data_IF_982169365048
#
_entry.id   IF_982169365048
#
_cell.length_a   1.000
_cell.length_b   1.000
_cell.length_c   1.000
_cell.angle_alpha   90.00
_cell.angle_beta   90.00
_cell.angle_gamma   90.00
#
_symmetry.space_group_name_H-M   'P 1'
#
loop_
_entity.id
_entity.type
_entity.pdbx_description
1 polymer ?
#
# COMPACT_ATOMS: atom_id res chain seq x y z
N UNK A 1 -25.41 -5.35 9.37
CA UNK A 1 -24.51 -4.50 8.36
C UNK A 1 -23.32 -4.43 9.09
N UNK A 2 -22.35 -5.46 8.61
CA UNK A 2 -21.28 -4.90 9.45
C UNK A 2 -20.53 -3.44 8.72
N UNK A 3 -20.21 -2.86 10.11
CA UNK A 3 -19.15 -1.58 9.49
C UNK A 3 -17.97 -1.40 9.31
N UNK A 4 -17.30 -1.31 8.07
CA UNK A 4 -16.46 -1.22 7.48
C UNK A 4 -15.07 -0.11 8.13
N UNK A 5 -14.54 -0.41 9.36
CA UNK A 5 -13.60 0.28 10.14
C UNK A 5 -12.51 0.80 9.25
N UNK A 6 -12.32 1.75 9.13
CA UNK A 6 -10.76 2.47 8.24
C UNK A 6 -10.58 3.57 9.29
N UNK A 7 -8.72 3.63 9.16
CA UNK A 7 -8.46 4.14 9.35
C UNK A 7 -7.37 4.81 8.03
N UNK A 8 -6.77 6.77 8.72
CA UNK A 8 -6.02 7.20 7.35
C UNK A 8 -5.12 6.28 7.23
N UNK A 9 -4.04 5.85 5.85
CA UNK A 9 -3.00 5.13 5.95
C UNK A 9 -2.35 6.38 5.83
N UNK A 10 -0.57 5.45 6.07
CA UNK A 10 0.49 6.05 6.37
C UNK A 10 1.69 5.16 6.02
N UNK A 11 3.07 5.46 5.93
CA UNK A 11 3.88 4.63 5.49
C UNK A 11 4.15 3.72 6.31
N UNK A 12 3.95 4.07 7.74
CA UNK A 12 4.42 3.16 9.34
C UNK A 12 3.30 1.86 9.30
N UNK A 13 1.94 2.22 8.84
CA UNK A 13 0.84 1.46 9.13
C UNK A 13 0.76 0.42 8.10
N UNK A 14 1.31 0.67 6.55
CA UNK A 14 1.48 -0.15 5.41
C UNK A 14 2.32 -0.86 5.36
N UNK A 15 3.27 -0.55 6.58
CA UNK A 15 4.53 -1.58 6.29
C UNK A 15 4.39 -2.70 6.37
N UNK A 16 5.06 -3.54 5.06
CA UNK A 16 5.08 -5.11 5.23
C UNK A 16 5.42 -5.54 6.65
N UNK A 17 5.33 -6.66 7.59
CA UNK A 17 5.81 -7.08 8.03
C UNK A 17 6.59 -8.02 7.79
N UNK A 18 6.27 -9.20 6.68
CA UNK A 18 7.66 -9.87 6.48
C UNK A 18 8.27 -9.68 5.31
N UNK A 19 8.52 -8.41 4.96
CA UNK A 19 9.27 -7.47 4.45
C UNK A 19 10.45 -8.53 3.79
N UNK A 20 10.85 -8.43 2.68
CA UNK A 20 12.51 -8.51 2.25
C UNK A 20 13.38 -7.51 1.53
N UNK A 21 14.39 -7.46 2.25
CA UNK A 21 15.41 -6.30 0.91
C UNK A 21 16.45 -7.36 0.14
N UNK A 22 16.87 -6.81 -0.29
CA UNK A 22 17.78 -7.32 -1.78
C UNK A 22 19.05 -7.47 -0.83
N UNK A 23 19.53 -7.49 0.23
CA UNK A 23 20.96 -7.58 1.02
C UNK A 23 20.48 -8.42 2.17
N UNK A 24 19.40 -9.26 2.32
CA UNK A 24 19.18 -9.77 3.51
C UNK A 24 20.07 -11.11 2.99
N UNK A 25 20.74 -12.01 3.98
CA UNK A 25 21.51 -13.18 3.89
C UNK A 25 20.55 -14.43 3.84
N UNK A 26 19.59 -13.95 4.57
CA UNK A 26 18.63 -15.02 4.79
C UNK A 26 16.98 -14.43 4.64
N UNK A 27 16.67 -14.16 3.76
CA UNK A 27 15.09 -13.39 3.46
C UNK A 27 14.42 -14.24 3.89
N UNK A 28 13.15 -13.75 4.26
CA UNK A 28 11.92 -14.55 4.30
C UNK A 28 11.38 -14.84 3.05
N UNK A 29 10.58 -16.52 2.64
CA UNK A 29 10.70 -17.28 2.06
C UNK A 29 8.90 -17.26 2.15
N UNK A 30 8.13 -16.39 2.73
CA UNK A 30 6.70 -16.87 2.58
C UNK A 30 6.32 -15.06 1.43
N UNK A 31 4.70 -15.24 1.23
CA UNK A 31 4.67 -14.07 0.42
C UNK A 31 4.26 -12.72 1.20
N UNK A 32 4.86 -11.87 0.76
CA UNK A 32 4.42 -10.52 1.26
C UNK A 32 2.72 -10.25 2.05
N UNK A 33 2.58 -10.04 3.36
CA UNK A 33 1.61 -9.77 3.79
C UNK A 33 0.78 -8.36 3.66
N UNK A 34 -0.03 -8.11 2.62
CA UNK A 34 -0.33 -6.95 2.16
C UNK A 34 -1.84 -6.67 3.39
N UNK A 35 -1.87 -4.96 3.83
CA UNK A 35 -3.15 -5.05 4.48
C UNK A 35 -4.22 -4.70 3.85
N UNK A 36 -5.40 -5.07 3.68
CA UNK A 36 -6.63 -4.35 2.73
C UNK A 36 -6.66 -2.82 3.37
N UNK A 37 -7.28 -2.24 2.30
CA UNK A 37 -7.40 -0.76 1.90
C UNK A 37 -8.64 -0.69 0.83
N UNK A 38 -9.04 0.68 1.59
CA UNK A 38 -9.64 1.38 -0.22
C UNK A 38 -8.47 2.20 -0.20
N UNK A 39 -8.67 2.61 -1.55
CA UNK A 39 -7.88 3.63 -2.48
C UNK A 39 -9.19 4.08 -3.60
N UNK A 40 -9.12 5.56 -3.14
CA UNK A 40 -10.46 6.39 -3.57
C UNK A 40 -11.81 5.91 -3.10
N UNK A 41 -12.01 5.11 -2.52
CA UNK A 41 -13.00 3.93 -2.05
C UNK A 41 -13.39 2.66 -2.87
N UNK A 42 -11.54 2.38 -3.46
CA UNK A 42 -12.07 0.85 -4.18
C UNK A 42 -11.39 -0.06 -3.30
N UNK A 43 -11.95 -1.12 -3.13
CA UNK A 43 -11.29 -2.31 -2.23
C UNK A 43 -9.83 -2.54 -3.06
N UNK A 44 -8.67 -2.69 -2.60
CA UNK A 44 -7.32 -3.04 -3.19
C UNK A 44 -6.64 -3.53 -1.50
N UNK A 45 -5.37 -4.05 -2.11
CA UNK A 45 -4.57 -4.54 -0.59
C UNK A 45 -3.09 -3.59 -1.29
N UNK A 46 -2.73 -2.76 -0.05
CA UNK A 46 -1.59 -2.61 -0.21
C UNK A 46 -0.21 -2.72 0.68
N UNK A 47 0.63 -2.17 0.58
CA UNK A 47 2.30 -2.27 0.95
C UNK A 47 3.25 -1.53 1.48
N UNK A 48 3.92 -1.30 2.36
CA UNK A 48 5.14 -0.21 1.82
C UNK A 48 6.41 -1.57 2.22
N UNK A 49 7.26 -1.44 1.31
CA UNK A 49 8.36 -2.73 1.80
C UNK A 49 9.38 -2.07 -0.05
N UNK A 50 10.47 -3.17 0.47
CA UNK A 50 11.21 -3.31 -0.55
C UNK A 50 11.31 -4.47 -1.55
N UNK A 51 10.21 -5.86 -1.11
CA UNK A 51 9.27 -6.30 -1.92
C UNK A 51 10.59 -7.42 -2.68
N UNK A 52 11.98 -7.62 -1.61
CA UNK A 52 13.05 -8.51 -2.49
C UNK A 52 13.99 -7.88 -3.13
N UNK A 53 13.76 -6.32 -3.27
CA UNK A 53 14.58 -5.35 -4.36
C UNK A 53 15.50 -4.33 -2.87
N UNK A 54 16.09 -3.56 -3.74
CA UNK A 54 17.09 -2.81 -2.60
C UNK A 54 16.45 -1.36 -2.62
N UNK A 55 15.12 -0.89 -2.75
CA UNK A 55 14.42 0.38 -2.69
C UNK A 55 13.18 -0.04 -2.06
N UNK A 56 12.74 0.58 -1.28
CA UNK A 56 11.16 1.22 -0.70
C UNK A 56 10.28 0.89 -1.67
N UNK A 57 9.53 1.28 -1.60
CA UNK A 57 8.39 1.04 -2.65
C UNK A 57 6.50 0.89 -2.23
N UNK A 58 5.94 1.35 -2.39
CA UNK A 58 4.12 1.00 -2.11
C UNK A 58 3.93 0.35 -3.30
N UNK A 59 3.22 -0.85 -3.03
CA UNK A 59 2.65 -1.86 -3.94
C UNK A 59 1.37 -1.89 -3.36
N UNK A 60 0.08 -1.60 -4.82
CA UNK A 60 -1.31 -1.75 -5.01
C UNK A 60 -1.59 -3.03 -5.20
N UNK A 61 -2.36 -3.67 -5.24
CA UNK A 61 -3.15 -4.57 -5.46
C UNK A 61 -4.40 -4.77 -5.66
N UNK A 62 -4.71 -4.53 -6.68
CA UNK A 62 -6.19 -4.34 -7.37
C UNK A 62 -7.08 -5.57 -7.52
N UNK A 63 -8.49 -5.96 -6.97
CA UNK A 63 -9.19 -6.87 -7.24
C UNK A 63 -10.64 -6.93 -7.13
N UNK A 64 -11.71 -6.40 -8.04
CA UNK A 64 -11.57 -6.16 -9.15
C UNK A 64 -10.25 -5.12 -9.59
N UNK A 65 -9.21 -5.43 -11.37
CA UNK A 65 -8.71 -4.52 -11.88
C UNK A 65 -8.91 -2.86 -11.96
N UNK A 66 -8.18 -2.27 -11.64
CA UNK A 66 -8.61 -0.59 -11.41
C UNK A 66 -8.20 0.03 -12.95
N UNK A 67 -9.30 0.56 -13.80
CA UNK A 67 -9.40 1.06 -14.47
C UNK A 67 -7.99 1.66 -15.39
N UNK A 68 -7.47 2.30 -14.53
CA UNK A 68 -6.40 2.69 -15.04
C UNK A 68 -5.02 1.90 -15.02
N UNK A 69 -5.00 1.09 -14.11
CA UNK A 69 -3.67 0.16 -13.44
C UNK A 69 -3.69 -1.00 -13.90
N UNK A 70 -5.12 -1.69 -13.79
CA UNK A 70 -4.51 -2.95 -14.25
C UNK A 70 -4.84 -3.56 -12.38
N UNK A 71 -4.34 -4.67 -12.53
CA UNK A 71 -4.39 -5.35 -11.35
C UNK A 71 -3.44 -5.10 -10.23
N UNK A 72 -1.98 -4.33 -10.33
CA UNK A 72 -0.99 -3.64 -9.88
C UNK A 72 -0.50 -2.29 -10.00
N UNK A 73 -0.05 -1.75 -9.19
CA UNK A 73 0.34 -0.40 -9.05
C UNK A 73 1.67 -0.19 -8.20
N UNK A 74 2.34 -0.10 -8.49
CA UNK A 74 3.66 0.30 -7.58
C UNK A 74 5.22 0.88 -7.97
N UNK A 75 5.05 2.21 -6.97
CA UNK A 75 6.16 2.84 -7.11
C UNK A 75 6.82 3.44 -6.12
N UNK A 76 8.38 3.50 -6.16
CA UNK A 76 9.29 4.44 -5.31
C UNK A 76 9.43 5.80 -4.77
N UNK A 77 8.22 6.34 -6.20
CA UNK A 77 7.83 7.94 -5.85
C UNK A 77 6.91 7.94 -4.68
N UNK A 78 6.51 7.62 -3.85
CA UNK A 78 5.67 8.03 -3.20
C UNK A 78 5.39 8.72 -1.80
N UNK A 79 4.48 9.59 -1.46
CA UNK A 79 4.79 10.24 -0.45
C UNK A 79 3.40 10.38 0.71
N UNK A 80 3.16 10.16 2.13
CA UNK A 80 2.08 10.60 2.41
C UNK A 80 1.89 11.71 3.13
N UNK A 81 1.05 12.81 3.05
CA UNK A 81 1.26 14.15 3.03
C UNK A 81 0.75 13.96 4.59
N UNK A 82 1.51 14.60 5.69
CA UNK A 82 1.10 15.06 6.95
C UNK A 82 0.34 15.84 7.52
N UNK A 83 0.09 16.56 6.78
CA UNK A 83 -1.51 17.98 6.94
C UNK A 83 -2.84 17.42 6.36
N UNK A 84 -2.28 16.05 4.85
CA UNK A 84 -3.47 15.41 4.63
C UNK A 84 -3.53 13.86 4.81
N UNK A 85 -4.17 13.59 6.01
CA UNK A 85 -4.06 12.20 6.35
C UNK A 85 -4.85 11.28 5.19
N UNK A 86 -4.45 10.12 4.94
CA UNK A 86 -4.45 9.35 4.11
C UNK A 86 -3.86 9.31 2.36
N UNK A 87 -3.70 11.21 2.46
CA UNK A 87 -3.35 11.53 0.96
C UNK A 87 -1.88 10.79 0.46
N UNK A 88 -1.86 9.90 -0.02
CA UNK A 88 -0.48 9.39 -0.50
C UNK A 88 -0.48 10.02 -1.63
N UNK A 89 0.65 11.41 -2.25
CA UNK A 89 1.27 11.22 -3.50
C UNK A 89 2.05 10.47 -4.44
N UNK A 90 2.09 10.41 -5.54
CA UNK A 90 2.96 9.77 -6.31
C UNK A 90 3.71 10.28 -7.31
N UNK A 91 4.43 9.78 -8.16
CA UNK A 91 5.47 9.97 -9.22
C UNK A 91 6.11 11.42 -9.45
N UNK A 92 5.45 12.45 -10.06
CA UNK A 92 5.88 13.59 -10.33
C UNK A 92 5.43 14.69 -11.24
N UNK A 93 3.58 14.44 -11.33
CA UNK A 93 3.14 15.13 -11.98
C UNK A 93 1.99 15.47 -10.87
N UNK A 94 2.19 15.45 -9.75
CA UNK A 94 1.02 16.02 -8.57
C UNK A 94 -0.23 14.90 -8.11
N UNK A 95 -0.08 13.89 -8.71
CA UNK A 95 -0.96 12.63 -8.80
C UNK A 95 -1.39 12.06 -7.35
N UNK A 96 -2.39 11.94 -6.89
CA UNK A 96 -2.62 11.51 -5.73
C UNK A 96 -3.65 10.48 -5.51
N UNK A 97 -3.46 9.16 -4.12
CA UNK A 97 -4.71 8.83 -3.82
C UNK A 97 -5.13 8.86 -2.66
N UNK A 98 -6.33 9.16 -2.12
CA UNK A 98 -6.43 8.63 -0.83
C UNK A 98 -6.94 7.06 -0.76
N UNK A 99 -5.64 7.00 0.53
CA UNK A 99 -6.10 5.32 0.88
C UNK A 99 -6.50 5.37 2.43
N UNK A 100 -7.04 4.52 2.74
CA UNK A 100 -7.49 3.61 3.90
C UNK A 100 -7.36 2.70 4.43
N UNK A 101 -6.82 2.67 5.08
CA UNK A 101 -6.43 1.16 5.78
C UNK A 101 -7.60 1.07 6.78
N UNK A 102 -8.08 -0.63 6.25
CA UNK A 102 -9.13 -1.70 7.10
C UNK A 102 -8.88 -2.05 8.31
N UNK A 103 -9.15 -1.22 9.43
CA UNK A 103 -8.59 -2.57 10.89
C UNK A 103 -9.81 -3.38 11.11
N UNK A 104 -11.18 -3.74 10.33
CA UNK A 104 -11.67 -4.61 11.11
C UNK A 104 -12.80 -4.84 9.94
N UNK A 105 -12.74 -6.21 9.48
CA UNK A 105 -14.01 -7.02 8.87
C UNK A 105 -14.78 -7.58 9.75
N UNK A 106 -16.44 -7.14 10.26
CA UNK A 106 -17.01 -7.53 10.95
C UNK A 106 -17.80 -8.41 10.49
#
# INVERSE_FOLDING_TARGET
MSELSTIPATEQNLAVQNDTHGFDEQPNQEAPIFHDVLIDGEPAKAGVGSFGGYSTRIVLLFDPPHTEFGEEFATKYFMFEDDESGVMKWGHDGRSFLVEKITSEA
#
